data_IF_528557094801
#
_entry.id   IF_528557094801
#
_cell.length_a   1.000
_cell.length_b   1.000
_cell.length_c   1.000
_cell.angle_alpha   90.00
_cell.angle_beta   90.00
_cell.angle_gamma   90.00
#
_symmetry.space_group_name_H-M   'P 1'
#
loop_
_entity.id
_entity.type
_entity.pdbx_description
1 polymer ?
#
# COMPACT_ATOMS: atom_id res chain seq x y z
N UNK A 1 19.28 9.91 -60.73
CA UNK A 1 20.84 10.26 -61.06
C UNK A 1 20.01 11.57 -60.18
N UNK A 2 21.14 12.48 -59.82
CA UNK A 2 22.41 12.44 -59.09
C UNK A 2 22.09 12.77 -57.27
N UNK A 3 23.34 11.89 -56.32
CA UNK A 3 23.66 12.31 -54.99
C UNK A 3 23.98 13.52 -55.21
N UNK A 4 23.96 14.07 -53.71
CA UNK A 4 24.83 14.98 -52.67
C UNK A 4 24.46 14.64 -51.68
N UNK A 5 25.68 13.77 -50.95
CA UNK A 5 25.94 13.46 -49.66
C UNK A 5 27.13 14.77 -48.89
N UNK A 6 26.63 14.82 -47.74
CA UNK A 6 27.94 15.96 -47.25
C UNK A 6 27.57 15.72 -45.89
N UNK A 7 27.48 14.49 -44.74
CA UNK A 7 28.75 13.79 -43.66
C UNK A 7 28.65 15.70 -42.52
N UNK A 8 28.24 15.13 -41.01
CA UNK A 8 29.31 15.09 -40.17
C UNK A 8 28.72 16.09 -39.43
N UNK A 9 28.18 15.86 -38.01
CA UNK A 9 28.14 15.83 -37.04
C UNK A 9 28.21 17.44 -36.32
N UNK A 10 27.16 17.80 -35.46
CA UNK A 10 27.66 18.09 -33.90
C UNK A 10 26.53 18.36 -32.77
N UNK A 11 26.25 17.91 -31.70
CA UNK A 11 26.00 18.33 -30.34
C UNK A 11 24.67 19.27 -30.67
N UNK A 12 24.00 19.02 -29.17
CA UNK A 12 23.80 18.56 -27.95
C UNK A 12 22.47 18.16 -27.41
N UNK A 13 22.25 17.20 -26.90
CA UNK A 13 21.20 16.81 -25.38
C UNK A 13 20.84 18.28 -24.91
N UNK A 14 18.86 18.17 -25.03
CA UNK A 14 18.33 18.55 -24.50
C UNK A 14 17.77 17.33 -23.73
N UNK A 15 18.41 16.76 -22.96
CA UNK A 15 17.89 16.08 -21.86
C UNK A 15 16.62 15.53 -21.08
N UNK A 16 16.43 14.73 -21.38
CA UNK A 16 15.64 13.81 -21.23
C UNK A 16 15.23 14.24 -19.67
N UNK A 17 13.84 14.66 -19.14
CA UNK A 17 13.33 14.71 -18.14
C UNK A 17 12.92 13.53 -17.49
N UNK A 18 13.72 12.39 -17.22
CA UNK A 18 13.55 11.15 -16.47
C UNK A 18 14.11 11.63 -15.49
N UNK A 19 12.92 12.01 -14.08
CA UNK A 19 13.13 12.17 -13.08
C UNK A 19 12.37 11.18 -12.13
N UNK A 20 12.40 10.14 -12.64
CA UNK A 20 11.49 8.88 -11.69
C UNK A 20 12.53 8.15 -10.63
N UNK A 21 12.64 9.09 -9.75
CA UNK A 21 13.21 8.48 -8.67
C UNK A 21 12.23 8.08 -7.40
N UNK A 22 11.69 7.01 -7.66
CA UNK A 22 11.54 5.86 -6.86
C UNK A 22 12.16 5.69 -6.05
N UNK A 23 13.26 5.59 -5.03
CA UNK A 23 13.56 5.25 -3.94
C UNK A 23 13.78 5.64 -2.68
N UNK A 24 13.86 5.30 -1.66
CA UNK A 24 13.93 5.64 -0.39
C UNK A 24 15.28 6.69 -0.45
N UNK A 25 15.32 7.70 -0.62
CA UNK A 25 16.75 8.35 -0.72
C UNK A 25 16.72 9.17 0.52
N UNK A 26 18.20 8.76 1.59
CA UNK A 26 18.21 9.51 2.53
C UNK A 26 19.70 10.65 1.66
N UNK A 27 19.45 10.92 0.67
CA UNK A 27 20.10 12.11 -0.15
C UNK A 27 19.92 13.22 0.51
N UNK A 28 20.29 14.40 1.02
CA UNK A 28 20.50 15.38 0.83
C UNK A 28 19.37 16.14 0.34
N UNK A 29 18.15 16.88 0.76
CA UNK A 29 17.35 17.50 -0.14
C UNK A 29 18.17 18.65 -1.34
N UNK A 30 17.55 18.48 -2.17
CA UNK A 30 17.96 20.46 -3.23
C UNK A 30 17.28 21.09 -2.56
N UNK A 31 17.81 22.33 -2.26
CA UNK A 31 16.77 23.82 -2.25
C UNK A 31 15.68 23.54 -3.00
N UNK A 32 15.99 23.01 -4.60
CA UNK A 32 14.86 23.12 -5.79
C UNK A 32 13.56 22.46 -4.88
N UNK A 33 13.86 21.11 -4.75
CA UNK A 33 13.23 20.18 -4.08
C UNK A 33 12.17 20.19 -3.08
N UNK A 34 13.15 21.16 -1.81
CA UNK A 34 12.39 21.66 -0.25
C UNK A 34 11.55 22.71 -0.65
N UNK A 35 11.79 23.48 -1.96
CA UNK A 35 10.48 24.77 -2.39
C UNK A 35 9.81 24.00 -2.77
N UNK A 36 9.83 23.02 -3.71
CA UNK A 36 8.57 22.48 -4.63
C UNK A 36 7.91 21.62 -3.57
N UNK A 37 8.37 20.57 -2.61
CA UNK A 37 7.56 20.28 -1.83
C UNK A 37 6.79 21.55 -0.88
N UNK A 38 7.43 22.15 -0.22
CA UNK A 38 6.87 23.11 0.27
C UNK A 38 5.44 23.79 -0.17
N UNK A 39 5.55 24.11 -1.50
CA UNK A 39 4.66 24.72 -2.37
C UNK A 39 3.67 23.51 -2.94
N UNK A 40 3.67 22.32 -2.95
CA UNK A 40 3.07 21.09 -2.42
C UNK A 40 2.29 21.18 -1.72
N UNK A 41 2.95 21.26 -0.12
CA UNK A 41 1.93 20.80 1.18
C UNK A 41 1.42 22.71 1.31
N UNK A 42 1.99 23.57 1.15
CA UNK A 42 0.88 24.89 0.77
C UNK A 42 -0.62 25.10 -0.20
N UNK A 43 -0.57 24.00 -0.95
CA UNK A 43 -1.40 23.78 -2.02
C UNK A 43 -2.63 22.82 -1.49
N UNK A 44 -2.07 21.79 -0.64
CA UNK A 44 -2.56 20.87 -0.25
C UNK A 44 -2.82 20.96 0.98
N UNK A 45 -3.08 22.01 1.43
CA UNK A 45 -3.39 22.32 3.21
C UNK A 45 -2.83 21.35 3.79
N UNK A 46 -1.52 20.69 3.81
CA UNK A 46 -0.34 19.92 4.82
C UNK A 46 0.08 21.11 5.65
N UNK A 47 0.17 22.06 6.05
CA UNK A 47 0.33 23.29 6.48
C UNK A 47 -0.24 23.44 8.26
N UNK A 48 1.06 23.50 9.14
CA UNK A 48 0.06 23.85 10.16
C UNK A 48 -0.18 25.43 10.32
N UNK A 49 -1.31 25.18 10.79
CA UNK A 49 -1.82 27.35 10.89
C UNK A 49 -2.39 27.64 11.89
N UNK A 50 -2.34 26.27 13.35
CA UNK A 50 -2.78 26.63 14.63
C UNK A 50 -1.28 26.13 15.72
N UNK A 51 -1.53 26.59 16.50
CA UNK A 51 -0.85 26.23 17.82
C UNK A 51 -0.99 25.23 18.45
N UNK A 52 -1.98 24.68 18.03
CA UNK A 52 -2.88 22.83 18.02
C UNK A 52 -2.31 22.13 17.15
N UNK A 53 -1.49 22.22 16.46
CA UNK A 53 -0.83 21.38 15.20
C UNK A 53 -2.15 21.39 13.92
N UNK A 54 -3.39 21.83 14.36
CA UNK A 54 -4.53 21.64 13.47
C UNK A 54 -3.12 22.08 11.67
N UNK A 55 -3.82 20.99 10.73
CA UNK A 55 -3.66 21.27 9.18
C UNK A 55 -4.40 22.87 8.23
N UNK A 56 -4.01 23.45 8.03
CA UNK A 56 -5.16 24.67 6.82
C UNK A 56 -5.92 23.43 6.00
N UNK A 57 -6.22 21.91 5.44
CA UNK A 57 -6.92 21.51 5.30
C UNK A 57 -8.22 21.24 6.13
N UNK A 58 -7.87 21.15 7.45
CA UNK A 58 -9.00 20.66 8.12
C UNK A 58 -9.52 22.10 8.61
N UNK A 59 -9.21 23.03 9.28
CA UNK A 59 -9.59 24.38 9.39
C UNK A 59 -10.40 24.99 8.35
N UNK A 60 -10.06 25.22 6.90
CA UNK A 60 -9.87 25.62 6.17
C UNK A 60 -10.83 24.74 4.91
N UNK A 61 -10.99 23.78 5.09
CA UNK A 61 -11.48 22.27 4.02
C UNK A 61 -12.10 22.62 2.80
N UNK A 62 -12.97 24.35 2.76
CA UNK A 62 -13.92 25.03 1.40
C UNK A 62 -12.31 25.54 0.57
N UNK A 63 -11.60 25.47 1.44
CA UNK A 63 -10.21 26.33 0.30
C UNK A 63 -8.76 25.35 -0.62
N UNK A 64 -9.88 23.90 0.09
CA UNK A 64 -8.62 22.83 -0.24
C UNK A 64 -9.53 21.83 -0.90
N UNK A 65 -8.93 20.54 -2.04
CA UNK A 65 -9.07 20.18 -2.74
C UNK A 65 -9.90 18.72 -1.42
N UNK A 66 -11.06 18.16 -1.56
CA UNK A 66 -11.00 17.18 -0.57
C UNK A 66 -10.66 15.74 -1.30
N UNK A 67 -10.19 14.85 -0.23
CA UNK A 67 -9.14 14.07 -0.76
C UNK A 67 -9.74 12.58 -1.50
N UNK A 68 -9.54 12.51 -2.71
CA UNK A 68 -10.71 11.51 -3.72
C UNK A 68 -9.86 10.28 -2.53
N UNK A 69 -11.19 10.07 -1.97
CA UNK A 69 -11.74 8.85 -0.98
C UNK A 69 -12.15 7.73 -2.19
N UNK A 70 -11.78 6.33 -3.09
CA UNK A 70 -12.02 5.93 -3.48
C UNK A 70 -13.18 5.13 -3.14
N UNK A 71 -14.34 6.06 -3.12
CA UNK A 71 -15.81 5.41 -2.74
C UNK A 71 -15.98 3.93 -3.68
N UNK A 72 -16.15 2.70 -2.90
CA UNK A 72 -17.10 2.19 -3.05
C UNK A 72 -18.46 2.11 -3.99
N UNK A 73 -18.11 1.51 -4.49
CA UNK A 73 -19.71 1.28 -5.40
C UNK A 73 -20.73 0.57 -4.43
N UNK A 74 -22.31 1.12 -4.24
CA UNK A 74 -23.25 0.57 -4.04
C UNK A 74 -23.29 -1.25 -3.76
N UNK A 75 -22.93 -1.69 -5.07
CA UNK A 75 -23.00 -3.22 -5.27
C UNK A 75 -21.56 -3.72 -4.55
N UNK A 76 -20.19 -3.06 -4.65
CA UNK A 76 -19.04 -3.74 -3.91
C UNK A 76 -19.20 -3.34 -2.25
N UNK A 77 -19.70 -2.40 -2.14
CA UNK A 77 -20.68 -2.64 -0.56
C UNK A 77 -21.54 -3.68 -0.07
N UNK A 78 -22.50 -4.03 -0.71
CA UNK A 78 -23.36 -5.20 -0.76
C UNK A 78 -22.57 -6.51 -0.87
N UNK A 79 -21.66 -6.43 -1.66
CA UNK A 79 -20.74 -7.72 -2.11
C UNK A 79 -19.89 -7.93 -0.51
N UNK A 80 -19.25 -6.99 0.00
CA UNK A 80 -18.43 -7.24 1.16
C UNK A 80 -19.31 -6.99 2.11
N UNK A 81 -20.46 -6.58 2.30
CA UNK A 81 -21.46 -6.84 3.54
C UNK A 81 -22.37 -8.23 3.30
N UNK A 82 -22.24 -9.08 2.15
CA UNK A 82 -22.63 -10.45 2.16
C UNK A 82 -21.87 -11.47 2.15
N UNK A 83 -20.27 -11.00 2.03
CA UNK A 83 -19.08 -12.14 2.72
C UNK A 83 -19.15 -12.43 3.94
N UNK A 84 -19.02 -10.90 4.59
CA UNK A 84 -18.61 -10.42 6.10
C UNK A 84 -19.89 -11.61 6.80
N UNK A 85 -21.23 -11.37 6.35
CA UNK A 85 -22.20 -12.35 7.15
C UNK A 85 -22.47 -13.71 6.31
N UNK A 86 -21.74 -14.02 5.56
CA UNK A 86 -21.43 -15.46 5.20
C UNK A 86 -20.41 -15.97 6.03
N UNK A 87 -19.63 -14.92 5.94
CA UNK A 87 -18.32 -16.20 6.83
C UNK A 87 -18.49 -15.69 8.53
N UNK A 88 -19.33 -14.96 8.92
CA UNK A 88 -19.58 -14.40 10.40
C UNK A 88 -19.06 -13.44 11.13
N UNK A 89 -17.89 -12.99 10.11
CA UNK A 89 -17.33 -11.60 10.72
C UNK A 89 -18.06 -10.36 10.69
N UNK A 90 -19.18 -10.51 11.24
CA UNK A 90 -19.76 -9.39 11.71
C UNK A 90 -20.00 -9.25 13.45
N UNK A 91 -19.96 -8.32 14.07
CA UNK A 91 -20.47 -8.45 15.51
C UNK A 91 -21.40 -8.20 15.94
N UNK A 92 -21.60 -9.57 17.17
CA UNK A 92 -23.13 -9.25 17.72
C UNK A 92 -23.85 -9.12 18.87
N UNK A 93 -22.42 -8.62 19.24
CA UNK A 93 -22.52 -7.18 20.84
C UNK A 93 -21.28 -6.56 21.35
N UNK A 94 -21.78 -5.10 21.72
CA UNK A 94 -21.03 -4.21 21.75
C UNK A 94 -19.41 -4.89 22.70
N UNK A 95 -19.45 -6.10 23.18
CA UNK A 95 -18.07 -6.49 23.32
C UNK A 95 -17.25 -7.13 22.31
N UNK A 96 -17.49 -6.75 21.16
CA UNK A 96 -16.67 -6.95 19.71
C UNK A 96 -16.18 -8.44 19.48
N UNK A 97 -17.16 -9.38 19.83
CA UNK A 97 -17.55 -10.80 19.51
C UNK A 97 -17.97 -10.94 18.31
N UNK A 98 -17.53 -11.75 17.34
CA UNK A 98 -17.52 -11.76 15.90
C UNK A 98 -18.87 -13.14 15.96
N UNK A 99 -19.96 -12.90 14.75
CA UNK A 99 -20.78 -13.75 15.21
C UNK A 99 -20.14 -15.46 14.72
N UNK A 100 -19.19 -15.72 13.89
CA UNK A 100 -18.41 -17.12 13.61
C UNK A 100 -17.36 -17.55 15.33
N UNK A 101 -17.63 -16.66 16.19
CA UNK A 101 -16.85 -16.90 17.30
C UNK A 101 -18.21 -17.57 18.30
N UNK A 102 -19.34 -16.77 18.55
CA UNK A 102 -19.84 -16.60 19.17
C UNK A 102 -21.40 -18.35 18.93
N UNK A 103 -21.50 -18.26 17.26
CA UNK A 103 -21.95 -19.21 16.55
C UNK A 103 -21.10 -20.10 15.75
N UNK A 104 -20.18 -20.83 16.19
CA UNK A 104 -19.97 -21.60 15.46
C UNK A 104 -20.05 -22.81 14.39
N UNK A 105 -21.10 -23.12 15.17
CA UNK A 105 -22.00 -24.38 14.29
C UNK A 105 -22.56 -23.50 12.90
N UNK A 106 -22.60 -22.62 13.13
CA UNK A 106 -23.84 -21.81 11.51
C UNK A 106 -22.88 -21.62 11.21
N UNK A 107 -21.74 -21.22 10.58
CA UNK A 107 -20.70 -20.79 10.10
C UNK A 107 -19.36 -21.84 9.76
N UNK A 108 -19.20 -21.72 8.05
CA UNK A 108 -17.88 -22.48 8.11
C UNK A 108 -16.55 -21.55 8.47
N UNK A 109 -16.12 -22.65 9.14
CA UNK A 109 -15.15 -22.10 9.89
C UNK A 109 -13.76 -22.44 8.36
N UNK A 110 -13.14 -20.82 8.18
CA UNK A 110 -12.18 -21.43 7.43
C UNK A 110 -11.21 -21.70 7.88
N UNK A 111 -10.56 -23.04 7.92
CA UNK A 111 -9.33 -23.69 7.74
C UNK A 111 -8.41 -23.32 6.97
N UNK A 112 -8.61 -22.11 6.13
CA UNK A 112 -7.46 -21.45 5.47
C UNK A 112 -6.55 -21.07 6.02
N UNK A 113 -6.84 -20.62 7.04
CA UNK A 113 -5.56 -20.52 7.87
C UNK A 113 -4.36 -21.22 8.20
N UNK A 114 -4.67 -22.50 8.55
CA UNK A 114 -4.09 -23.76 8.84
C UNK A 114 -3.34 -23.99 7.47
N UNK A 115 -1.81 -24.33 7.69
CA UNK A 115 -1.66 -24.79 6.20
C UNK A 115 -1.69 -26.59 6.09
N UNK A 116 -2.39 -27.00 5.01
CA UNK A 116 -2.39 -28.25 4.50
C UNK A 116 -1.80 -29.06 4.93
N UNK A 117 -2.45 -30.24 5.13
CA UNK A 117 -1.21 -31.47 5.49
C UNK A 117 0.12 -31.72 4.76
N UNK A 118 -0.22 -31.45 3.69
CA UNK A 118 0.30 -31.88 2.24
C UNK A 118 1.35 -30.60 2.49
N UNK A 119 1.08 -29.23 2.46
CA UNK A 119 1.73 -28.41 2.84
C UNK A 119 3.05 -28.69 3.53
N UNK A 120 2.44 -28.96 5.47
CA UNK A 120 3.09 -29.21 6.08
C UNK A 120 4.47 -30.33 5.55
N UNK A 121 3.97 -31.24 5.17
CA UNK A 121 4.93 -32.54 4.52
C UNK A 121 5.82 -32.01 3.67
N UNK A 122 5.70 -31.36 2.86
CA UNK A 122 6.37 -30.86 1.55
C UNK A 122 7.49 -29.66 2.42
N UNK A 123 7.40 -29.07 3.54
CA UNK A 123 8.39 -28.15 4.05
C UNK A 123 9.05 -29.08 4.72
N UNK A 124 8.19 -30.22 5.76
CA UNK A 124 9.07 -31.17 6.44
C UNK A 124 9.97 -31.43 5.40
N UNK A 125 9.70 -32.26 4.29
CA UNK A 125 10.44 -32.60 2.94
C UNK A 125 11.62 -31.82 3.02
N UNK A 126 11.63 -30.94 2.29
CA UNK A 126 12.56 -29.64 2.26
C UNK A 126 13.67 -29.62 3.61
N UNK A 127 13.13 -29.27 4.55
CA UNK A 127 13.81 -29.32 5.83
C UNK A 127 14.66 -30.40 5.79
N UNK A 128 14.19 -31.71 6.18
CA UNK A 128 15.32 -32.90 5.46
C UNK A 128 16.11 -32.71 4.25
N UNK A 129 15.73 -32.26 2.70
CA UNK A 129 16.74 -32.35 2.37
C UNK A 129 17.72 -30.71 2.34
N UNK A 130 17.31 -30.30 3.13
CA UNK A 130 18.11 -28.91 3.03
C UNK A 130 19.09 -28.83 4.65
N UNK A 131 19.06 -29.94 5.12
CA UNK A 131 19.77 -30.29 6.55
C UNK A 131 19.35 -28.97 7.57
N UNK A 132 17.87 -29.03 7.59
CA UNK A 132 17.90 -27.43 8.59
C UNK A 132 17.10 -28.02 9.95
N UNK A 133 17.00 -29.48 10.14
CA UNK A 133 16.50 -29.76 11.31
C UNK A 133 17.32 -30.05 12.68
N UNK A 134 18.49 -29.79 12.49
CA UNK A 134 19.43 -29.71 13.24
C UNK A 134 19.85 -28.63 13.80
N UNK A 135 19.40 -26.89 13.37
CA UNK A 135 19.49 -25.87 13.85
C UNK A 135 19.25 -25.65 15.12
N UNK A 136 18.21 -26.14 15.68
CA UNK A 136 16.87 -26.38 16.87
C UNK A 136 17.52 -26.80 17.82
N UNK A 137 18.78 -27.99 17.48
CA UNK A 137 18.55 -28.93 18.96
C UNK A 137 19.98 -28.25 19.96
N UNK A 138 20.30 -27.34 19.93
CA UNK A 138 22.00 -26.96 20.37
C UNK A 138 21.13 -25.60 20.84
N UNK A 139 20.79 -25.79 22.25
CA UNK A 139 20.67 -24.42 23.44
C UNK A 139 20.78 -25.46 24.25
#
# INVERSE_FOLDING_TARGET
MKRTQISAIAIAFSTLFAGQAMAADNAPLTRAQVKAELTQAVNSGYTVVTESGLLAKDVFSSNYPAPQVESLTRAQVRAELAEAIASGNVFVSESGQRANEVFSSNYAQDSSIGKSREEVRQELAEAIENGLLDKHISA
#
